data_IF_455872274393
#
_entry.id   IF_455872274393
#
_cell.length_a   1.000
_cell.length_b   1.000
_cell.length_c   1.000
_cell.angle_alpha   90.00
_cell.angle_beta   90.00
_cell.angle_gamma   90.00
#
_symmetry.space_group_name_H-M   'P 1'
#
loop_
_entity.id
_entity.type
_entity.pdbx_description
1 polymer ?
#
# COMPACT_ATOMS: atom_id res chain seq x y z
N UNK A 1 -59.86 -41.15 -12.60
CA UNK A 1 -58.76 -40.41 -13.23
C UNK A 1 -58.15 -39.20 -12.91
N UNK A 2 -59.35 -38.08 -12.71
CA UNK A 2 -59.57 -36.72 -12.85
C UNK A 2 -58.89 -36.38 -11.14
N UNK A 3 -59.31 -36.93 -10.10
CA UNK A 3 -58.48 -36.71 -8.92
C UNK A 3 -56.73 -37.06 -9.00
N UNK A 4 -56.31 -38.03 -9.72
CA UNK A 4 -54.88 -37.97 -9.84
C UNK A 4 -54.18 -36.62 -10.31
N UNK A 5 -54.87 -36.81 -11.19
CA UNK A 5 -54.91 -35.37 -12.50
C UNK A 5 -54.64 -33.80 -11.25
N UNK A 6 -56.17 -33.90 -10.95
CA UNK A 6 -55.81 -32.97 -9.58
C UNK A 6 -54.48 -32.96 -8.81
N UNK A 7 -53.96 -33.80 -8.00
CA UNK A 7 -53.29 -34.06 -7.24
C UNK A 7 -51.68 -33.20 -7.92
N UNK A 8 -51.40 -34.17 -9.27
CA UNK A 8 -50.23 -33.76 -9.97
C UNK A 8 -50.07 -32.26 -10.52
N UNK A 9 -51.41 -31.62 -10.76
CA UNK A 9 -51.34 -29.67 -10.76
C UNK A 9 -50.78 -29.72 -9.68
N UNK A 10 -51.69 -29.99 -8.67
CA UNK A 10 -51.04 -28.81 -7.21
C UNK A 10 -50.00 -29.22 -6.90
N UNK A 11 -49.18 -30.51 -7.11
CA UNK A 11 -47.93 -30.74 -6.66
C UNK A 11 -47.03 -29.63 -7.84
N UNK A 12 -47.28 -29.65 -9.47
CA UNK A 12 -46.35 -28.66 -10.16
C UNK A 12 -46.58 -27.11 -9.98
N UNK A 13 -47.48 -26.89 -9.36
CA UNK A 13 -48.10 -25.32 -8.99
C UNK A 13 -47.20 -25.04 -7.66
N UNK A 14 -46.94 -26.25 -7.08
CA UNK A 14 -46.15 -25.86 -5.35
C UNK A 14 -44.26 -25.47 -5.85
N UNK A 15 -44.06 -26.42 -6.84
CA UNK A 15 -42.63 -26.01 -7.34
C UNK A 15 -42.15 -25.09 -8.20
N UNK A 16 -42.91 -24.28 -8.37
CA UNK A 16 -42.35 -23.22 -8.79
C UNK A 16 -42.07 -21.48 -7.83
N UNK A 17 -42.20 -21.82 -6.33
CA UNK A 17 -42.41 -21.00 -5.42
C UNK A 17 -41.04 -20.48 -5.01
N UNK A 18 -40.19 -19.73 -5.35
CA UNK A 18 -38.76 -18.89 -5.39
C UNK A 18 -38.94 -18.56 -3.75
N UNK A 19 -37.64 -19.13 -2.99
CA UNK A 19 -37.60 -18.76 -1.80
C UNK A 19 -36.71 -17.36 -1.02
N UNK A 20 -36.42 -17.01 -2.48
CA UNK A 20 -35.58 -15.97 -2.10
C UNK A 20 -35.98 -14.50 -1.56
N UNK A 21 -35.56 -14.00 -0.73
CA UNK A 21 -36.19 -12.73 0.09
C UNK A 21 -35.62 -11.36 -0.85
N UNK A 22 -36.78 -10.87 -0.99
CA UNK A 22 -36.35 -9.16 -1.96
C UNK A 22 -37.49 -8.40 -0.91
N UNK A 23 -36.27 -7.46 -0.49
CA UNK A 23 -36.92 -5.86 0.56
C UNK A 23 -36.38 -4.96 -0.28
N UNK A 24 -38.03 -4.08 -0.88
CA UNK A 24 -38.28 -3.66 -2.43
C UNK A 24 -37.82 -3.49 -3.39
N UNK A 25 -37.84 -5.21 -3.47
CA UNK A 25 -37.86 -5.34 -5.15
C UNK A 25 -38.50 -6.81 -5.19
N UNK A 26 -39.68 -6.43 -6.44
CA UNK A 26 -39.88 -8.14 -6.60
C UNK A 26 -39.09 -8.78 -7.77
N UNK A 27 -38.25 -8.86 -8.10
CA UNK A 27 -37.22 -9.34 -8.88
C UNK A 27 -35.64 -9.17 -7.99
N UNK A 28 -35.42 -9.92 -7.13
CA UNK A 28 -34.07 -10.10 -6.43
C UNK A 28 -33.18 -11.07 -7.51
N UNK A 29 -32.09 -10.68 -7.01
CA UNK A 29 -31.02 -10.87 -7.94
C UNK A 29 -30.71 -12.69 -8.15
N UNK A 30 -30.43 -13.26 -8.99
CA UNK A 30 -30.73 -14.82 -9.15
C UNK A 30 -30.07 -15.63 -8.34
N UNK A 31 -28.12 -14.94 -8.13
CA UNK A 31 -27.05 -15.24 -7.10
C UNK A 31 -27.44 -14.60 -5.47
N UNK A 32 -28.74 -14.25 -5.29
CA UNK A 32 -28.60 -14.04 -3.56
C UNK A 32 -29.65 -14.49 -3.21
N UNK A 33 -29.66 -15.04 -1.46
CA UNK A 33 -31.06 -15.23 -0.82
C UNK A 33 -31.23 -14.32 0.00
N UNK A 34 -30.80 -12.71 0.01
CA UNK A 34 -31.14 -11.70 0.60
C UNK A 34 -31.12 -10.77 -0.40
N UNK A 35 -31.92 -10.20 -1.20
CA UNK A 35 -31.42 -8.35 -2.19
C UNK A 35 -32.64 -7.34 -1.76
N UNK A 36 -31.68 -6.36 -1.02
CA UNK A 36 -32.43 -5.04 -0.88
C UNK A 36 -31.88 -3.75 -1.73
N UNK A 37 -32.92 -3.63 -2.09
CA UNK A 37 -32.90 -2.20 -2.93
C UNK A 37 -33.51 -1.11 -2.61
N UNK A 38 -32.43 -0.02 -2.38
CA UNK A 38 -33.07 1.31 -1.62
C UNK A 38 -32.50 2.71 -2.63
N UNK A 39 -32.68 3.58 -2.85
CA UNK A 39 -31.80 4.99 -3.16
C UNK A 39 -31.29 6.07 -1.78
N UNK A 40 -31.88 5.37 -0.89
CA UNK A 40 -32.30 6.77 0.18
C UNK A 40 -32.00 5.78 1.63
N UNK A 41 -31.96 4.69 1.62
CA UNK A 41 -32.00 4.02 2.89
C UNK A 41 -30.60 2.88 2.80
N UNK A 42 -30.22 2.20 3.73
CA UNK A 42 -28.98 1.58 4.05
C UNK A 42 -29.52 0.34 5.00
N UNK A 43 -28.64 -0.63 5.63
CA UNK A 43 -29.10 -1.91 6.18
C UNK A 43 -28.45 -1.42 7.57
N UNK A 44 -29.63 -2.00 8.26
CA UNK A 44 -29.02 -1.61 10.00
C UNK A 44 -28.28 -3.02 10.14
N UNK A 45 -27.63 -3.73 10.64
CA UNK A 45 -27.12 -4.91 11.15
C UNK A 45 -27.62 -4.85 12.63
N UNK A 46 -27.50 -6.03 13.37
CA UNK A 46 -27.72 -5.90 14.37
C UNK A 46 -26.71 -5.22 15.07
N UNK A 47 -27.15 -4.40 16.70
CA UNK A 47 -26.51 -3.53 17.12
C UNK A 47 -25.87 -4.11 18.88
N UNK A 48 -24.57 -4.59 19.13
CA UNK A 48 -24.15 -4.58 20.00
C UNK A 48 -23.20 -4.33 20.83
N UNK A 49 -22.91 -4.87 22.17
CA UNK A 49 -21.75 -4.33 22.98
C UNK A 49 -20.69 -5.18 22.95
N UNK A 50 -19.28 -5.34 22.47
CA UNK A 50 -18.37 -6.71 22.54
C UNK A 50 -17.90 -5.90 23.93
N UNK A 51 -17.79 -7.38 24.79
CA UNK A 51 -17.06 -7.35 26.47
C UNK A 51 -15.77 -8.63 25.89
N UNK A 52 -16.17 -9.47 24.96
CA UNK A 52 -15.03 -9.92 24.81
C UNK A 52 -15.09 -10.47 23.12
N UNK A 53 -14.05 -10.66 22.78
CA UNK A 53 -14.10 -11.09 20.65
C UNK A 53 -14.23 -12.12 20.90
N UNK A 54 -13.99 -13.42 21.79
CA UNK A 54 -14.05 -14.79 21.42
C UNK A 54 -15.17 -15.00 22.53
N UNK A 55 -15.77 -14.43 22.82
CA UNK A 55 -17.67 -14.77 23.50
C UNK A 55 -18.41 -15.58 22.32
N UNK A 56 -18.75 -16.49 22.34
CA UNK A 56 -19.79 -17.25 21.92
C UNK A 56 -21.06 -16.91 22.20
N UNK A 57 -21.53 -16.99 23.80
CA UNK A 57 -22.59 -17.18 24.36
C UNK A 57 -23.50 -16.01 24.69
N UNK A 58 -22.67 -14.78 24.30
CA UNK A 58 -23.28 -13.00 24.64
C UNK A 58 -22.13 -11.83 23.94
N UNK A 59 -22.66 -11.30 23.40
CA UNK A 59 -23.70 -10.73 23.19
C UNK A 59 -25.33 -11.36 22.21
N UNK A 60 -24.42 -12.64 21.30
CA UNK A 60 -24.80 -13.26 20.06
C UNK A 60 -24.47 -14.65 20.83
N UNK A 61 -25.60 -15.35 20.74
CA UNK A 61 -25.19 -17.12 21.39
C UNK A 61 -25.34 -17.56 20.33
N UNK A 62 -24.12 -18.71 19.84
CA UNK A 62 -23.85 -19.58 18.95
C UNK A 62 -23.87 -18.86 17.58
N UNK A 63 -23.01 -17.56 17.66
CA UNK A 63 -22.72 -17.18 16.27
C UNK A 63 -22.32 -18.29 15.53
N UNK A 64 -22.70 -17.49 14.10
CA UNK A 64 -22.39 -18.80 13.14
C UNK A 64 -21.40 -18.08 12.37
N UNK A 65 -20.38 -18.66 11.83
CA UNK A 65 -19.22 -18.17 11.20
C UNK A 65 -19.88 -17.16 9.54
N UNK A 66 -19.07 -15.91 9.79
CA UNK A 66 -19.81 -15.00 8.21
C UNK A 66 -21.10 -14.31 9.32
N UNK A 67 -21.49 -14.38 10.45
CA UNK A 67 -22.46 -13.34 10.91
C UNK A 67 -21.73 -12.07 10.72
N UNK A 68 -22.25 -10.56 10.84
CA UNK A 68 -22.43 -9.78 10.93
C UNK A 68 -23.33 -9.01 11.96
N UNK A 69 -22.35 -8.08 12.93
CA UNK A 69 -22.94 -6.72 13.67
C UNK A 69 -21.90 -5.89 13.43
N UNK A 70 -22.62 -4.54 14.17
CA UNK A 70 -22.28 -3.30 14.66
C UNK A 70 -21.34 -3.54 16.34
N UNK A 71 -20.22 -3.62 16.64
CA UNK A 71 -20.00 -3.21 17.95
C UNK A 71 -19.99 -1.41 18.10
N UNK A 72 -21.09 -1.14 19.17
CA UNK A 72 -21.14 0.07 19.78
C UNK A 72 -20.25 1.18 19.81
N UNK A 73 -19.56 0.14 20.81
CA UNK A 73 -18.07 0.29 21.67
C UNK A 73 -18.55 1.26 22.57
N UNK A 74 -20.07 1.13 23.15
CA UNK A 74 -20.08 1.72 24.96
C UNK A 74 -19.81 0.84 26.10
N UNK A 75 -20.45 1.67 26.79
CA UNK A 75 -20.67 0.53 27.95
C UNK A 75 -19.63 -0.42 28.87
N UNK A 76 -18.60 -0.12 28.53
CA UNK A 76 -17.15 -0.42 28.86
C UNK A 76 -16.61 -1.61 28.13
N UNK A 77 -16.87 -1.67 26.86
CA UNK A 77 -16.55 -2.19 25.98
C UNK A 77 -14.85 -1.66 26.08
N UNK A 78 -13.88 -2.31 25.32
CA UNK A 78 -12.50 -2.02 25.52
C UNK A 78 -11.91 -1.87 23.91
N UNK A 79 -13.13 -2.16 22.89
CA UNK A 79 -13.13 -2.46 21.66
C UNK A 79 -13.36 -1.61 20.64
N UNK A 80 -13.26 -1.02 19.43
CA UNK A 80 -13.73 0.16 18.82
C UNK A 80 -15.04 0.17 18.25
N UNK A 81 -15.47 1.09 18.29
CA UNK A 81 -17.44 1.07 17.29
C UNK A 81 -16.81 0.69 16.31
N UNK A 82 -17.52 -0.19 15.14
CA UNK A 82 -17.79 -0.32 14.02
C UNK A 82 -18.36 -2.02 13.68
N UNK A 83 -18.15 -2.22 12.50
CA UNK A 83 -18.61 -3.42 12.00
C UNK A 83 -17.88 -4.68 12.29
N UNK A 84 -18.05 -5.78 12.87
CA UNK A 84 -17.27 -7.13 13.24
C UNK A 84 -18.26 -8.20 12.17
N UNK A 85 -17.16 -9.32 12.26
CA UNK A 85 -18.10 -10.59 11.65
C UNK A 85 -17.41 -11.79 12.32
N UNK A 86 -18.18 -12.55 12.81
CA UNK A 86 -17.28 -13.94 13.44
C UNK A 86 -17.21 -15.03 12.72
N UNK A 87 -15.58 -15.08 12.55
CA UNK A 87 -14.89 -16.23 11.61
C UNK A 87 -15.34 -17.75 11.95
N UNK A 88 -15.61 -17.45 13.57
CA UNK A 88 -15.75 -19.06 14.21
C UNK A 88 -15.73 -19.11 15.70
N UNK A 89 -14.29 -18.41 15.62
CA UNK A 89 -13.67 -18.90 17.33
C UNK A 89 -13.42 -17.20 17.82
N UNK A 90 -13.28 -16.11 17.34
CA UNK A 90 -13.60 -14.54 17.72
C UNK A 90 -13.95 -13.48 16.48
N UNK A 91 -14.64 -13.22 17.01
CA UNK A 91 -15.13 -11.30 16.75
C UNK A 91 -13.91 -10.51 15.59
N UNK A 92 -13.78 -10.86 14.71
CA UNK A 92 -12.97 -9.60 13.82
C UNK A 92 -13.17 -8.52 13.58
N UNK A 93 -12.87 -7.21 13.38
CA UNK A 93 -13.30 -5.92 12.97
C UNK A 93 -13.37 -6.01 11.78
N UNK A 94 -14.26 -5.36 10.84
CA UNK A 94 -14.01 -4.85 9.41
C UNK A 94 -13.36 -3.50 9.70
N UNK A 95 -12.15 -3.16 8.98
CA UNK A 95 -11.38 -1.85 8.91
C UNK A 95 -11.75 -1.23 7.70
N UNK A 96 -11.41 0.00 7.81
CA UNK A 96 -11.87 1.14 6.63
C UNK A 96 -10.76 0.97 5.91
N UNK A 97 -10.60 1.87 5.02
CA UNK A 97 -9.53 2.07 4.43
C UNK A 97 -8.33 3.97 5.02
N UNK A 98 -9.28 4.15 6.15
CA UNK A 98 -8.78 5.43 6.70
C UNK A 98 -8.14 4.79 8.36
N UNK A 99 -8.78 3.62 8.03
CA UNK A 99 -8.50 2.95 9.85
C UNK A 99 -6.59 1.83 9.08
N UNK A 100 -6.38 1.96 8.21
CA UNK A 100 -5.06 0.85 8.28
C UNK A 100 -4.09 2.35 7.75
N UNK A 101 -2.71 2.07 7.96
CA UNK A 101 -2.00 2.72 7.37
C UNK A 101 -1.49 2.84 6.11
N UNK A 102 -1.54 4.15 6.18
CA UNK A 102 -1.83 4.97 4.12
C UNK A 102 -0.34 5.07 3.59
N UNK A 103 -0.09 3.80 2.69
CA UNK A 103 1.44 3.82 2.59
C UNK A 103 1.10 3.84 0.76
N UNK A 104 2.27 4.37 0.37
CA UNK A 104 2.86 3.90 -1.21
C UNK A 104 3.79 3.72 -1.14
N UNK A 105 4.41 2.24 -1.29
CA UNK A 105 5.75 1.73 -1.82
C UNK A 105 5.85 1.71 -2.59
N UNK A 106 6.90 1.78 -3.65
CA UNK A 106 7.07 1.85 -4.77
C UNK A 106 8.20 1.58 -5.28
N UNK A 107 9.01 0.38 -5.39
CA UNK A 107 9.85 -0.82 -5.61
C UNK A 107 10.17 -0.65 -7.29
N UNK A 108 11.40 -0.23 -7.42
CA UNK A 108 12.06 -0.38 -8.90
C UNK A 108 13.04 -1.87 -8.65
N UNK A 109 12.45 -2.63 -9.86
CA UNK A 109 13.04 -3.94 -9.65
C UNK A 109 14.16 -3.67 -10.58
N UNK A 110 15.58 -4.44 -10.40
CA UNK A 110 16.64 -4.78 -11.03
C UNK A 110 16.48 -6.13 -11.65
N UNK A 111 16.52 -5.76 -13.33
CA UNK A 111 16.37 -6.78 -14.31
C UNK A 111 17.66 -7.92 -13.80
N UNK A 112 17.87 -9.25 -14.10
CA UNK A 112 18.78 -10.38 -13.56
C UNK A 112 20.29 -10.22 -14.71
N UNK A 113 19.96 -9.48 -15.58
CA UNK A 113 20.73 -9.03 -16.74
C UNK A 113 21.06 -7.81 -16.94
N UNK A 114 20.19 -6.37 -16.54
CA UNK A 114 20.27 -5.28 -16.60
C UNK A 114 19.94 -4.28 -15.67
N UNK A 115 21.42 -3.58 -15.02
CA UNK A 115 20.60 -2.62 -13.65
C UNK A 115 20.79 -1.58 -14.10
N UNK A 116 19.59 -0.81 -13.97
CA UNK A 116 19.14 0.49 -14.24
C UNK A 116 20.29 1.22 -13.56
N UNK A 117 21.29 2.45 -14.16
CA UNK A 117 21.60 3.75 -14.02
C UNK A 117 21.00 4.79 -13.18
N UNK A 118 20.76 4.92 -12.05
CA UNK A 118 20.15 6.05 -11.21
C UNK A 118 20.93 6.98 -10.96
N UNK A 119 22.00 7.19 -10.90
CA UNK A 119 22.68 8.61 -11.28
C UNK A 119 23.97 8.46 -12.23
N UNK A 120 23.96 8.66 -13.66
CA UNK A 120 24.99 8.69 -14.29
C UNK A 120 26.39 8.91 -14.02
N UNK A 121 27.53 9.05 -14.52
CA UNK A 121 29.07 10.21 -13.93
C UNK A 121 28.81 11.36 -14.40
N UNK A 122 29.08 12.44 -14.19
CA UNK A 122 29.36 13.44 -14.38
C UNK A 122 28.11 14.44 -14.56
N UNK A 123 26.86 14.36 -14.42
CA UNK A 123 25.88 14.97 -14.21
C UNK A 123 25.31 15.31 -12.96
N UNK A 124 24.66 16.26 -13.12
CA UNK A 124 23.89 16.56 -11.81
C UNK A 124 22.56 16.08 -11.51
N UNK A 125 21.49 17.10 -11.41
CA UNK A 125 20.16 16.41 -10.98
C UNK A 125 19.85 15.82 -11.67
N UNK A 126 19.54 14.41 -11.29
CA UNK A 126 19.07 13.04 -11.96
C UNK A 126 17.51 12.70 -11.27
N UNK A 127 16.74 12.66 -12.19
CA UNK A 127 14.86 12.73 -12.11
C UNK A 127 15.15 10.59 -12.34
N UNK A 128 14.86 10.10 -10.78
CA UNK A 128 14.34 8.58 -10.61
C UNK A 128 12.81 8.28 -11.97
N UNK A 129 13.23 7.34 -13.29
CA UNK A 129 12.13 6.68 -13.63
C UNK A 129 11.73 5.83 -12.76
N UNK A 130 10.28 5.41 -12.27
CA UNK A 130 9.96 3.98 -11.56
C UNK A 130 9.35 3.08 -12.85
N UNK A 131 9.93 2.83 -14.14
CA UNK A 131 10.06 1.90 -14.70
C UNK A 131 10.33 0.08 -14.25
N UNK A 132 9.05 -0.57 -14.41
CA UNK A 132 9.27 -1.81 -13.76
C UNK A 132 9.54 -1.87 -12.34
N UNK A 133 8.31 -1.45 -11.63
CA UNK A 133 7.93 -1.39 -10.84
C UNK A 133 7.24 -2.36 -10.16
N UNK A 134 7.32 -2.80 -8.66
CA UNK A 134 6.09 -3.16 -7.81
C UNK A 134 5.85 -1.91 -6.85
N UNK A 135 4.31 -2.00 -7.33
CA UNK A 135 3.58 -0.93 -6.29
C UNK A 135 2.22 -1.57 -5.46
N UNK A 136 2.82 -1.13 -4.07
CA UNK A 136 1.75 -1.10 -3.07
C UNK A 136 1.66 -0.01 -2.63
N UNK A 137 -0.39 0.63 -2.71
CA UNK A 137 -0.97 1.88 -2.34
C UNK A 137 -2.05 1.55 -1.90
N UNK A 138 -1.95 1.99 -0.23
CA UNK A 138 -3.20 1.95 0.24
C UNK A 138 -4.19 3.72 0.71
N UNK A 139 -2.74 4.72 -0.38
CA UNK A 139 -3.26 5.96 -0.32
C UNK A 139 -4.57 6.80 -1.20
N UNK A 140 -5.64 6.54 -0.99
CA UNK A 140 -6.74 7.21 -1.73
C UNK A 140 -6.28 8.32 -2.75
N UNK A 141 -6.51 8.59 -3.97
CA UNK A 141 -6.10 9.44 -5.15
C UNK A 141 -4.29 9.85 -5.71
N UNK A 142 -4.01 8.52 -5.61
CA UNK A 142 -2.39 8.46 -5.61
C UNK A 142 -2.67 8.33 -7.42
N UNK A 143 -1.70 9.28 -7.78
CA UNK A 143 -1.85 8.66 -9.72
C UNK A 143 0.02 8.69 -9.86
N UNK A 144 0.06 8.39 -11.38
CA UNK A 144 1.25 8.57 -11.84
C UNK A 144 1.24 8.72 -13.06
N UNK A 145 2.73 9.70 -13.75
CA UNK A 145 2.39 9.93 -15.05
C UNK A 145 3.78 9.93 -15.62
N UNK A 146 4.36 9.90 -16.80
CA UNK A 146 5.20 9.79 -17.74
C UNK A 146 6.66 9.32 -16.69
N UNK A 147 6.33 7.88 -15.76
CA UNK A 147 7.15 7.04 -15.70
C UNK A 147 7.89 7.58 -14.31
N UNK A 148 7.88 9.34 -14.08
CA UNK A 148 8.76 9.35 -12.90
C UNK A 148 8.21 10.30 -12.04
N UNK A 149 6.44 11.19 -12.10
CA UNK A 149 5.43 11.72 -11.40
C UNK A 149 4.57 10.99 -10.59
N UNK A 150 4.62 11.11 -9.52
CA UNK A 150 3.86 10.67 -7.99
C UNK A 150 3.14 11.82 -7.94
N UNK A 151 1.65 11.76 -8.18
CA UNK A 151 0.82 12.86 -7.79
C UNK A 151 0.27 12.48 -6.15
N UNK A 152 0.29 12.97 -5.24
CA UNK A 152 0.36 12.61 -3.71
C UNK A 152 -1.08 13.59 -3.78
N UNK A 153 -2.41 12.95 -2.56
CA UNK A 153 -3.01 14.27 -2.35
C UNK A 153 -2.60 14.96 -1.52
N UNK A 154 -2.83 16.07 -0.76
CA UNK A 154 -2.57 17.26 0.34
C UNK A 154 -2.52 16.33 1.51
N UNK A 155 -1.98 17.09 2.63
CA UNK A 155 -1.31 16.27 3.78
C UNK A 155 0.25 16.15 4.14
N UNK A 156 0.61 15.66 5.25
CA UNK A 156 2.09 15.09 5.65
C UNK A 156 2.39 14.48 5.41
N UNK A 157 3.38 13.73 5.22
CA UNK A 157 3.67 12.65 4.44
C UNK A 157 5.30 12.33 5.49
N UNK A 158 5.40 10.99 5.63
CA UNK A 158 7.12 10.81 5.77
C UNK A 158 7.31 10.34 4.62
N UNK A 159 8.56 10.72 3.97
CA UNK A 159 8.71 9.55 2.89
C UNK A 159 10.38 9.14 3.29
N UNK A 160 10.21 7.47 2.97
CA UNK A 160 11.77 6.71 3.11
C UNK A 160 12.00 6.37 1.73
N UNK A 161 13.22 6.60 1.75
CA UNK A 161 14.23 6.44 0.10
C UNK A 161 15.41 5.73 0.28
N UNK A 162 14.99 4.03 -0.28
CA UNK A 162 16.22 3.16 0.39
C UNK A 162 16.75 2.81 -1.20
N UNK A 163 18.40 2.69 -1.16
CA UNK A 163 18.61 2.32 -2.32
C UNK A 163 20.03 1.40 -2.01
N UNK A 164 20.37 1.31 -3.15
CA UNK A 164 21.58 0.34 -3.00
C UNK A 164 22.81 0.88 -4.21
N UNK A 165 23.83 1.50 -3.62
CA UNK A 165 24.96 1.40 -4.39
C UNK A 165 25.72 0.37 -4.87
N UNK A 166 26.15 -0.32 -6.85
CA UNK A 166 26.97 -0.93 -6.72
C UNK A 166 27.78 -0.50 -8.33
N UNK A 167 29.34 -0.95 -7.40
CA UNK A 167 30.45 -0.58 -8.61
C UNK A 167 30.60 -1.54 -9.83
N UNK A 168 30.60 -1.07 -10.65
CA UNK A 168 31.24 -2.36 -12.20
C UNK A 168 32.64 -2.55 -12.29
N UNK A 169 33.55 -1.58 -11.14
CA UNK A 169 35.12 -1.41 -11.46
C UNK A 169 35.99 -0.41 -11.80
N UNK A 170 36.74 0.03 -11.51
CA UNK A 170 38.23 0.07 -10.78
C UNK A 170 38.95 1.05 -9.59
N UNK A 171 39.05 0.46 -9.07
CA UNK A 171 40.51 1.26 -8.04
C UNK A 171 40.86 2.87 -8.09
N UNK A 172 41.05 3.21 -7.29
CA UNK A 172 41.58 4.87 -7.47
C UNK A 172 42.72 4.68 -6.30
N UNK A 173 44.01 5.14 -7.05
CA UNK A 173 45.17 5.66 -6.45
C UNK A 173 45.11 6.46 -5.62
N UNK A 174 44.69 7.16 -4.17
CA UNK A 174 45.04 7.77 -3.39
C UNK A 174 44.54 7.53 -2.01
N UNK A 175 45.23 7.34 -0.81
CA UNK A 175 45.37 6.96 0.41
C UNK A 175 44.34 5.85 1.34
N UNK A 176 43.30 5.19 0.39
CA UNK A 176 42.90 4.26 1.30
C UNK A 176 42.79 3.13 -0.52
N UNK A 177 44.07 2.44 -0.79
CA UNK A 177 43.79 1.19 -1.39
C UNK A 177 42.87 0.18 -1.15
N UNK A 178 41.70 -0.55 -1.61
CA UNK A 178 40.47 -1.09 -1.88
C UNK A 178 39.50 -0.77 -1.68
N UNK A 179 39.08 0.52 -1.28
CA UNK A 179 38.15 0.44 -0.48
C UNK A 179 37.23 2.24 -1.99
N UNK A 180 35.79 1.87 -1.41
CA UNK A 180 35.21 2.99 -2.57
C UNK A 180 34.54 3.84 -1.69
N UNK A 181 34.44 4.63 -1.33
CA UNK A 181 33.58 5.76 -0.91
C UNK A 181 32.77 6.69 -1.85
N UNK A 182 31.49 6.70 -0.91
CA UNK A 182 30.11 7.08 -2.16
C UNK A 182 29.44 8.00 -1.38
N UNK A 183 29.23 9.34 -1.90
CA UNK A 183 28.56 10.56 -1.54
C UNK A 183 27.39 10.47 -2.38
N UNK A 184 25.96 10.08 -2.31
CA UNK A 184 25.15 10.36 -2.74
C UNK A 184 23.77 11.69 -1.76
N UNK A 185 23.67 12.32 -2.27
CA UNK A 185 22.46 13.22 -2.24
C UNK A 185 21.11 12.73 -2.92
N UNK A 186 19.69 13.17 -2.24
CA UNK A 186 18.52 12.97 -2.19
C UNK A 186 17.88 13.83 -1.59
N UNK A 187 16.35 13.66 -2.82
CA UNK A 187 15.30 14.96 -1.87
C UNK A 187 14.37 14.66 -3.37
N UNK A 188 13.08 15.17 -2.30
CA UNK A 188 11.67 15.64 -2.97
C UNK A 188 11.82 16.39 -4.16
N UNK A 189 11.46 16.57 -4.82
CA UNK A 189 11.11 17.90 -6.31
C UNK A 189 9.90 17.61 -6.76
N UNK A 190 9.27 18.89 -6.82
CA UNK A 190 8.18 19.19 -7.70
C UNK A 190 8.27 18.89 -9.42
N UNK A 191 7.27 18.85 -9.78
CA UNK A 191 7.20 19.29 -11.99
C UNK A 191 8.51 19.71 -12.59
N UNK A 192 8.98 21.11 -11.15
CA UNK A 192 9.73 22.38 -12.03
C UNK A 192 11.36 22.13 -11.08
N UNK A 193 11.64 20.71 -11.34
CA UNK A 193 12.92 20.46 -9.96
C UNK A 193 12.88 21.16 -9.42
N UNK A 194 11.80 21.88 -8.23
CA UNK A 194 12.15 22.97 -7.40
C UNK A 194 11.85 22.21 -5.97
N UNK A 195 13.07 22.16 -4.81
CA UNK A 195 12.65 20.96 -4.00
C UNK A 195 12.22 21.57 -3.09
N UNK A 196 11.03 19.91 -2.48
CA UNK A 196 10.04 20.12 -1.56
C UNK A 196 10.35 19.59 -0.08
N UNK A 197 11.83 18.98 -0.16
CA UNK A 197 12.20 18.66 0.73
C UNK A 197 13.43 19.22 1.20
N UNK A 198 14.30 19.03 2.60
CA UNK A 198 15.47 19.47 2.50
C UNK A 198 16.57 18.54 1.75
N UNK A 199 17.58 18.81 1.17
CA UNK A 199 18.58 17.88 0.59
C UNK A 199 19.46 17.35 1.71
N UNK A 200 19.21 15.42 1.15
CA UNK A 200 19.69 14.85 2.22
C UNK A 200 21.32 14.25 1.57
N UNK A 201 22.13 14.47 2.23
CA UNK A 201 23.40 13.43 2.03
C UNK A 201 23.97 12.24 2.83
N UNK A 202 24.07 11.31 2.18
CA UNK A 202 24.31 9.85 2.55
C UNK A 202 25.55 9.86 2.24
N UNK A 203 26.70 9.69 3.15
CA UNK A 203 27.84 8.67 2.85
C UNK A 203 28.57 6.80 3.32
N UNK A 204 29.06 6.59 2.31
CA UNK A 204 29.40 5.31 2.70
C UNK A 204 30.72 4.42 2.27
N UNK A 205 31.23 3.84 2.89
CA UNK A 205 32.74 3.13 2.39
C UNK A 205 32.94 1.61 2.91
N UNK A 206 33.05 0.95 1.12
CA UNK A 206 32.90 0.08 1.08
C UNK A 206 33.78 -1.46 2.18
N UNK A 207 33.53 -2.51 2.03
CA UNK A 207 34.46 -3.03 2.99
C UNK A 207 35.76 -3.49 2.22
N UNK A 208 36.76 -3.70 2.61
CA UNK A 208 37.91 -3.92 2.24
C UNK A 208 37.92 -5.64 1.47
N UNK A 209 38.15 -4.94 0.48
CA UNK A 209 38.30 -6.04 -0.68
C UNK A 209 37.58 -5.68 -1.67
N UNK A 210 37.96 -5.71 -3.34
CA UNK A 210 37.37 -4.97 -4.54
C UNK A 210 36.51 -6.24 -4.90
N UNK A 211 35.93 -7.31 -4.19
CA UNK A 211 35.25 -8.30 -4.74
C UNK A 211 33.70 -8.08 -5.38
N UNK A 212 33.75 -7.73 -6.38
CA UNK A 212 32.36 -7.57 -7.30
C UNK A 212 31.22 -8.58 -6.58
N UNK A 213 30.33 -7.63 -5.97
CA UNK A 213 29.27 -7.73 -5.39
C UNK A 213 28.89 -7.26 -4.13
N UNK A 214 29.63 -6.31 -3.62
CA UNK A 214 29.66 -5.38 -2.44
C UNK A 214 28.16 -4.60 -2.98
N UNK A 215 27.77 -4.50 -1.85
CA UNK A 215 26.21 -3.24 -2.41
C UNK A 215 26.53 -2.54 -0.58
N UNK A 216 26.32 -1.33 -1.38
CA UNK A 216 26.01 -0.15 -0.32
C UNK A 216 24.76 0.30 -0.25
N UNK A 217 24.31 0.02 1.36
CA UNK A 217 22.67 0.43 1.20
C UNK A 217 22.83 2.31 2.03
N UNK A 218 22.10 2.49 0.99
CA UNK A 218 21.20 3.62 1.82
C UNK A 218 20.48 3.93 2.58
N UNK A 219 19.18 5.02 3.61
CA UNK A 219 18.24 5.21 3.70
C UNK A 219 18.12 6.70 4.21
N UNK A 220 17.60 7.16 3.36
CA UNK A 220 16.87 8.53 3.59
C UNK A 220 15.42 9.05 3.87
N UNK A 221 15.11 9.26 5.23
CA UNK A 221 13.93 9.48 5.65
C UNK A 221 13.77 11.39 5.52
N UNK A 222 12.17 11.80 5.29
CA UNK A 222 11.99 12.97 5.22
C UNK A 222 10.50 13.29 5.56
N UNK A 223 10.56 14.41 6.54
CA UNK A 223 8.91 14.73 6.40
C UNK A 223 8.63 15.68 5.58
N UNK A 224 7.58 15.43 4.63
CA UNK A 224 6.68 16.45 3.45
C UNK A 224 5.56 16.76 3.50
N UNK A 225 5.44 17.88 3.38
CA UNK A 225 3.89 18.77 3.68
C UNK A 225 3.76 18.88 2.08
N UNK A 226 2.19 18.59 2.13
CA UNK A 226 2.13 18.87 0.35
C UNK A 226 0.61 19.98 0.93
N UNK A 227 0.40 21.06 0.94
CA UNK A 227 -0.72 21.83 1.30
C UNK A 227 -1.82 21.50 0.37
N UNK A 228 -1.69 21.20 -0.80
CA UNK A 228 -2.47 20.73 -2.12
C UNK A 228 -2.13 19.67 -2.84
N UNK A 229 -3.06 18.95 -3.58
CA UNK A 229 -2.27 17.78 -4.55
C UNK A 229 -1.24 18.21 -5.61
N UNK A 230 -0.40 17.49 -5.25
CA UNK A 230 0.65 18.01 -6.58
C UNK A 230 1.72 16.74 -6.74
N UNK A 231 1.79 16.79 -7.53
CA UNK A 231 3.27 15.61 -8.51
C UNK A 231 4.42 15.82 -8.12
N UNK A 232 5.37 14.88 -7.22
CA UNK A 232 6.36 14.93 -6.41
C UNK A 232 7.17 14.08 -7.53
N UNK A 233 8.65 13.99 -7.60
CA UNK A 233 9.75 13.40 -8.15
C UNK A 233 10.75 13.12 -6.84
N UNK A 234 11.29 11.88 -7.03
CA UNK A 234 12.65 11.69 -6.45
C UNK A 234 13.81 12.28 -7.10
N UNK A 235 14.32 13.14 -6.81
CA UNK A 235 16.04 13.57 -7.18
C UNK A 235 17.06 13.13 -6.70
N UNK A 236 17.55 12.31 -7.23
CA UNK A 236 19.41 12.20 -6.66
C UNK A 236 20.91 12.75 -7.25
N UNK A 237 21.53 12.59 -6.70
CA UNK A 237 22.76 13.09 -7.46
C UNK A 237 23.95 12.96 -6.56
N UNK A 238 25.21 13.08 -7.15
CA UNK A 238 26.64 12.63 -6.93
C UNK A 238 26.67 13.66 -6.06
N UNK A 239 26.89 13.52 -4.43
CA UNK A 239 27.30 14.89 -3.30
C UNK A 239 28.51 14.98 -3.37
N UNK A 240 28.84 16.22 -3.35
CA UNK A 240 30.57 16.78 -2.88
C UNK A 240 31.36 15.99 -1.90
N UNK A 241 32.60 15.80 -2.65
CA UNK A 241 33.28 14.88 -1.99
C UNK A 241 34.12 13.43 -3.15
N UNK A 242 34.75 12.31 -2.11
CA UNK A 242 35.06 11.26 -3.18
C UNK A 242 33.19 10.68 -3.32
N UNK A 243 33.02 10.84 -4.17
CA UNK A 243 31.94 9.78 -5.52
C UNK A 243 33.22 9.27 -6.46
N UNK A 244 33.04 7.77 -6.32
CA UNK A 244 33.86 7.24 -7.46
C UNK A 244 33.04 8.26 -8.83
N UNK A 245 34.09 7.98 -9.91
CA UNK A 245 33.63 8.94 -10.94
C UNK A 245 32.79 7.72 -11.85
N UNK A 246 31.85 7.07 -10.97
CA UNK A 246 31.53 6.39 -11.69
C UNK A 246 29.78 6.24 -11.95
N UNK A 247 28.88 5.26 -12.93
CA UNK A 247 27.59 5.72 -12.35
C UNK A 247 27.59 4.52 -11.44
N UNK A 248 26.24 5.07 -10.70
CA UNK A 248 25.08 4.42 -9.06
C UNK A 248 24.65 3.37 -9.82
N UNK A 249 24.80 2.51 -9.88
CA UNK A 249 23.55 1.48 -10.45
C UNK A 249 22.78 1.07 -9.12
N UNK A 250 21.31 0.44 -9.17
CA UNK A 250 20.51 -0.20 -8.01
C UNK A 250 20.83 -1.35 -8.86
N UNK A 251 20.81 -2.63 -7.96
CA UNK A 251 20.73 -4.42 -8.11
C UNK A 251 19.29 -4.70 -7.15
N UNK A 252 18.89 -5.49 -7.87
CA UNK A 252 17.47 -6.68 -7.91
C UNK A 252 16.51 -5.93 -7.16
N UNK A 253 16.16 -5.19 -6.32
CA UNK A 253 15.36 -4.63 -5.56
C UNK A 253 15.98 -3.32 -4.86
N UNK A 254 17.54 -2.88 -5.56
CA UNK A 254 18.09 -1.59 -4.36
C UNK A 254 16.84 -0.69 -4.21
N UNK A 255 16.28 0.26 -5.44
CA UNK A 255 15.44 1.23 -5.26
C UNK A 255 13.77 1.20 -4.58
N UNK A 256 13.93 1.60 -3.25
CA UNK A 256 12.44 1.55 -2.75
C UNK A 256 11.96 3.27 -2.26
N UNK A 257 10.89 3.66 -2.96
CA UNK A 257 10.23 4.93 -1.89
C UNK A 257 9.38 4.54 -1.54
N UNK A 258 9.20 5.02 -0.23
CA UNK A 258 7.81 4.96 0.08
C UNK A 258 7.52 5.76 1.30
N UNK A 259 6.42 6.38 0.97
CA UNK A 259 5.43 7.63 1.44
C UNK A 259 4.37 7.06 2.22
N UNK A 260 4.32 7.13 3.69
CA UNK A 260 3.68 6.97 4.57
C UNK A 260 3.08 8.34 5.15
N UNK A 261 1.14 8.04 4.68
CA UNK A 261 0.62 9.36 5.06
C UNK A 261 0.70 9.09 6.21
N UNK A 262 0.94 10.63 7.07
CA UNK A 262 0.67 10.72 8.65
C UNK A 262 -0.87 10.76 9.14
N UNK A 263 -1.48 10.64 9.63
CA UNK A 263 -2.81 10.40 10.63
C UNK A 263 -2.82 12.25 10.85
N UNK A 264 -3.71 12.96 10.35
CA UNK A 264 -3.55 14.30 10.84
C UNK A 264 -5.03 14.92 11.73
#
# INVERSE_FOLDING_TARGET
MMKKIFIIINIALVSIVKAQVGINTTTPNLSSMLDIVSSDKGVLFPQYELLSLTSNTSPVNNPVKGSIIYNKGTGGSNYPKGYFYWTGNVWERMLMNNEVDQILRIQVFGGTSSQPIIIPNGTGNNIVSFNNTGIINTIPGVTFSGGQNITLPAGTYRVDVTLDCYNDSTSVAAFITNYSFFVVNAGIVNTSNALLTDLKTGTQISGNGYAPGKIQGYKFTYILQLPASQSVRLMLNHGNGFSEGGNTYANQSGLVVTFYKMYE
#
